data_IF_263169697846
#
_entry.id   IF_263169697846
#
_cell.length_a   1.000
_cell.length_b   1.000
_cell.length_c   1.000
_cell.angle_alpha   90.00
_cell.angle_beta   90.00
_cell.angle_gamma   90.00
#
_symmetry.space_group_name_H-M   'P 1'
#
loop_
_entity.id
_entity.type
_entity.pdbx_description
1 polymer ?
#
# COMPACT_ATOMS: atom_id res chain seq x y z
N UNK A 1 -21.02 -0.19 -5.64
CA UNK A 1 -20.86 0.22 -4.66
C UNK A 1 -19.75 0.52 -3.56
N UNK A 2 -18.69 -1.04 -3.80
CA UNK A 2 -17.98 -0.99 -2.52
C UNK A 2 -16.56 -0.43 -3.43
N UNK A 3 -16.35 0.12 -4.66
CA UNK A 3 -15.46 0.67 -5.19
C UNK A 3 -15.36 1.91 -5.22
N UNK A 4 -16.48 2.84 -5.73
CA UNK A 4 -17.07 3.93 -4.91
C UNK A 4 -16.86 4.02 -3.74
N UNK A 5 -17.21 3.65 -2.47
CA UNK A 5 -16.73 3.86 -1.09
C UNK A 5 -14.79 4.05 -1.36
N UNK A 6 -14.23 2.94 -1.45
CA UNK A 6 -12.45 3.11 -1.71
C UNK A 6 -12.23 4.24 -2.18
N UNK A 7 -12.64 4.51 -3.50
CA UNK A 7 -12.22 5.40 -4.19
C UNK A 7 -12.38 6.88 -3.82
N UNK A 8 -13.38 6.94 -2.87
CA UNK A 8 -14.21 8.13 -1.66
C UNK A 8 -13.15 8.59 -0.76
N UNK A 9 -12.20 7.51 -0.02
CA UNK A 9 -11.75 7.40 1.41
C UNK A 9 -10.24 7.78 0.56
N UNK A 10 -10.09 7.15 -0.66
CA UNK A 10 -8.41 7.09 -1.02
C UNK A 10 -8.41 8.49 -1.74
N UNK A 11 -9.36 9.05 -2.11
CA UNK A 11 -9.47 10.85 -2.21
C UNK A 11 -8.91 11.56 -1.46
N UNK A 12 -9.40 11.30 -0.28
CA UNK A 12 -9.64 12.09 0.78
C UNK A 12 -8.41 12.03 1.56
N UNK A 13 -8.06 10.70 1.67
CA UNK A 13 -6.89 10.67 2.00
C UNK A 13 -5.44 10.66 1.52
N UNK A 14 -5.59 10.80 -0.11
CA UNK A 14 -4.60 11.89 -1.04
C UNK A 14 -4.53 13.06 -0.36
N UNK A 15 -5.94 13.63 -0.17
CA UNK A 15 -5.97 15.38 -0.11
C UNK A 15 -5.35 15.97 1.00
N UNK A 16 -5.61 15.05 1.94
CA UNK A 16 -5.01 15.17 3.64
C UNK A 16 -3.36 15.14 3.75
N UNK A 17 -2.81 14.23 2.73
CA UNK A 17 -1.44 14.12 2.37
C UNK A 17 -0.64 14.92 2.19
N UNK A 18 -0.95 16.16 1.58
CA UNK A 18 0.14 17.32 1.53
C UNK A 18 0.43 18.00 2.70
N UNK A 19 -1.26 18.56 2.84
CA UNK A 19 -1.35 19.27 4.22
C UNK A 19 -0.61 18.95 5.74
N UNK A 20 -0.45 17.40 5.48
CA UNK A 20 -0.05 16.97 7.40
C UNK A 20 1.65 16.91 6.49
N UNK A 21 2.52 16.93 5.13
CA UNK A 21 3.81 16.37 4.66
C UNK A 21 4.06 18.77 5.10
N UNK A 22 3.50 19.28 4.93
CA UNK A 22 3.63 20.92 5.07
C UNK A 22 3.63 21.07 6.30
N UNK A 23 2.43 20.69 7.19
CA UNK A 23 2.64 20.59 8.54
C UNK A 23 4.10 20.13 9.15
N UNK A 24 4.08 18.85 9.23
CA UNK A 24 5.10 17.85 9.99
C UNK A 24 6.47 18.05 9.18
N UNK A 25 6.55 18.55 7.85
CA UNK A 25 7.74 19.05 7.18
C UNK A 25 8.64 17.33 7.07
N UNK A 26 7.40 16.24 7.04
CA UNK A 26 8.49 14.43 6.76
C UNK A 26 8.99 14.41 5.26
N UNK A 27 10.02 13.94 5.76
CA UNK A 27 10.71 13.29 4.12
C UNK A 27 10.62 11.59 4.40
N UNK A 28 9.83 11.25 3.15
CA UNK A 28 9.78 9.64 2.85
C UNK A 28 10.23 9.39 1.68
N UNK A 29 10.81 10.27 0.55
CA UNK A 29 11.20 9.73 -0.70
C UNK A 29 9.90 9.89 -1.62
N UNK A 30 9.28 10.83 -1.16
CA UNK A 30 8.16 11.03 -1.91
C UNK A 30 7.95 11.21 -3.89
N UNK A 31 7.27 10.87 -4.63
CA UNK A 31 7.22 11.21 -5.94
C UNK A 31 5.97 11.36 -6.04
N UNK A 32 5.68 12.73 -6.75
CA UNK A 32 4.46 13.20 -7.40
C UNK A 32 4.29 12.90 -9.53
N UNK A 33 4.57 11.25 -9.81
CA UNK A 33 4.58 11.39 -10.88
C UNK A 33 3.41 9.88 -11.29
N UNK A 34 2.40 9.83 -10.29
CA UNK A 34 1.59 9.17 -10.59
C UNK A 34 1.26 7.60 -10.71
N UNK A 35 1.01 6.84 -10.27
CA UNK A 35 0.91 5.07 -10.88
C UNK A 35 0.59 4.45 -12.37
N UNK A 36 1.19 3.59 -13.07
CA UNK A 36 0.49 3.18 -14.09
C UNK A 36 0.85 1.51 -13.89
N UNK A 37 -0.94 1.67 -14.59
CA UNK A 37 -1.43 0.23 -14.00
C UNK A 37 -0.93 -0.13 -15.87
N UNK A 38 -0.42 -1.06 -15.74
CA UNK A 38 0.29 -1.34 -17.14
C UNK A 38 -0.55 -3.08 -17.78
N UNK A 39 -1.36 -3.11 -18.83
CA UNK A 39 -1.86 -4.26 -19.17
C UNK A 39 -1.00 -4.55 -20.27
N UNK A 40 -0.96 -6.18 -20.27
CA UNK A 40 -0.27 -7.13 -21.37
C UNK A 40 -0.81 -7.55 -22.73
N UNK A 41 -2.13 -7.06 -22.78
CA UNK A 41 -3.30 -7.68 -23.54
C UNK A 41 -4.32 -6.29 -23.51
N UNK A 42 -5.24 -6.86 -24.97
CA UNK A 42 -5.91 -5.58 -25.68
C UNK A 42 -7.16 -6.25 -24.89
N UNK A 43 -7.67 -7.33 -24.26
CA UNK A 43 -8.71 -7.27 -23.98
C UNK A 43 -8.65 -6.92 -22.05
N UNK A 44 -7.34 -6.79 -21.73
CA UNK A 44 -6.71 -5.99 -20.03
C UNK A 44 -7.13 -4.94 -20.28
N UNK A 45 -6.96 -3.89 -21.50
CA UNK A 45 -7.19 -2.74 -21.60
C UNK A 45 -8.48 -2.37 -22.08
N UNK A 46 -8.70 -3.13 -22.62
CA UNK A 46 -10.77 -2.42 -22.99
C UNK A 46 -11.59 -3.30 -21.67
N UNK A 47 -10.88 -4.08 -20.63
CA UNK A 47 -11.84 -4.20 -19.62
C UNK A 47 -11.20 -3.25 -18.53
N UNK A 48 -10.03 -2.48 -18.36
CA UNK A 48 -10.47 -1.40 -17.44
C UNK A 48 -11.53 0.01 -17.71
N UNK A 49 -12.34 -0.10 -18.51
CA UNK A 49 -13.44 0.57 -18.97
C UNK A 49 -14.51 0.94 -17.99
N UNK A 50 -14.41 -0.40 -17.28
CA UNK A 50 -15.66 -0.37 -16.34
C UNK A 50 -14.68 0.71 -14.68
N UNK A 51 -13.51 0.45 -15.01
CA UNK A 51 -12.24 1.57 -13.42
C UNK A 51 -12.43 2.99 -13.80
N UNK A 52 -12.60 2.95 -15.32
CA UNK A 52 -12.10 4.53 -16.32
C UNK A 52 -13.94 4.97 -15.57
N UNK A 53 -14.97 4.15 -15.57
CA UNK A 53 -16.09 5.09 -15.54
C UNK A 53 -16.55 5.23 -14.01
N UNK A 54 -15.65 4.26 -13.41
CA UNK A 54 -15.73 5.20 -11.64
C UNK A 54 -15.00 5.85 -11.35
N UNK A 55 -13.56 6.03 -11.79
CA UNK A 55 -12.83 6.95 -11.62
C UNK A 55 -13.45 8.41 -12.15
N UNK A 56 -13.85 8.64 -13.28
CA UNK A 56 -14.67 9.69 -13.69
C UNK A 56 -16.28 10.05 -13.01
N UNK A 57 -16.85 9.45 -12.16
CA UNK A 57 -17.71 9.15 -11.68
C UNK A 57 -17.56 10.20 -10.41
N UNK A 58 -15.76 9.76 -9.67
CA UNK A 58 -15.42 10.57 -8.30
C UNK A 58 -14.14 11.78 -8.90
N UNK A 59 -14.63 12.05 -9.93
CA UNK A 59 -13.43 13.14 -9.90
C UNK A 59 -11.41 12.93 -9.96
N UNK A 60 -11.50 11.29 -9.75
CA UNK A 60 -9.94 11.12 -9.89
C UNK A 60 -9.58 10.68 -11.03
N UNK A 61 -8.38 12.15 -10.93
CA UNK A 61 -7.54 12.33 -12.63
C UNK A 61 -6.95 10.80 -13.17
N UNK A 62 -7.20 10.45 -14.61
CA UNK A 62 -6.76 9.34 -14.67
C UNK A 62 -6.19 9.93 -16.37
N UNK A 63 -5.33 9.14 -17.03
CA UNK A 63 -4.98 9.04 -18.37
C UNK A 63 -4.71 7.82 -19.24
N UNK A 64 -5.95 7.04 -19.98
CA UNK A 64 -5.62 6.00 -20.88
C UNK A 64 -3.78 5.83 -22.09
N UNK A 65 -3.27 5.30 -22.15
CA UNK A 65 -2.55 5.52 -22.66
C UNK A 65 -2.05 4.10 -23.45
N UNK A 66 -1.77 4.53 -24.56
CA UNK A 66 -1.32 3.19 -25.53
C UNK A 66 0.28 3.16 -25.34
N UNK A 67 0.57 2.62 -26.28
CA UNK A 67 2.22 1.86 -25.89
C UNK A 67 3.05 3.07 -25.75
N UNK A 68 3.33 3.90 -26.78
CA UNK A 68 4.36 5.02 -26.84
C UNK A 68 3.64 6.23 -25.34
N UNK A 69 2.53 6.31 -25.26
CA UNK A 69 2.03 7.14 -24.31
C UNK A 69 2.55 6.50 -22.68
N UNK A 70 2.60 5.07 -22.65
CA UNK A 70 3.32 4.43 -21.57
C UNK A 70 5.22 4.73 -21.55
N UNK A 71 5.70 4.65 -23.16
CA UNK A 71 6.66 4.41 -22.40
C UNK A 71 7.37 6.24 -22.44
N UNK A 72 6.42 7.28 -23.08
CA UNK A 72 6.87 8.55 -22.85
C UNK A 72 6.74 8.95 -21.27
N UNK A 73 5.76 7.91 -20.21
CA UNK A 73 5.84 7.80 -19.07
C UNK A 73 6.72 7.50 -17.96
N UNK A 74 7.06 6.08 -18.56
CA UNK A 74 8.29 5.35 -18.03
C UNK A 74 8.95 4.99 -19.51
N UNK A 75 10.18 6.05 -19.70
CA UNK A 75 11.15 5.30 -20.63
C UNK A 75 11.96 4.62 -20.61
N UNK A 76 12.36 3.85 -19.41
CA UNK A 76 13.07 2.14 -19.69
C UNK A 76 12.30 1.05 -20.08
N UNK A 77 10.81 1.40 -19.76
CA UNK A 77 9.59 0.22 -20.85
C UNK A 77 10.15 -0.13 -22.28
N UNK A 78 10.67 1.32 -23.06
CA UNK A 78 11.04 0.78 -24.17
C UNK A 78 12.40 -0.16 -24.57
N UNK A 79 12.71 -0.45 -23.72
CA UNK A 79 13.68 -1.55 -23.83
C UNK A 79 12.49 -2.91 -23.77
N UNK A 80 11.32 -3.15 -23.79
CA UNK A 80 10.32 -4.33 -23.66
C UNK A 80 9.05 -3.80 -24.49
N UNK A 81 8.65 -3.17 -25.40
CA UNK A 81 7.58 -2.47 -26.09
C UNK A 81 6.59 -3.41 -26.22
N UNK A 82 7.11 -4.92 -26.66
CA UNK A 82 6.22 -5.71 -26.48
C UNK A 82 5.72 -6.61 -25.62
N UNK A 83 6.30 -5.99 -24.62
CA UNK A 83 5.31 -6.88 -23.47
C UNK A 83 4.09 -6.37 -23.03
N UNK A 84 3.65 -4.93 -23.39
CA UNK A 84 2.12 -4.77 -22.98
C UNK A 84 1.88 -4.02 -24.56
N UNK A 85 0.52 -3.53 -23.99
CA UNK A 85 -0.25 -2.81 -25.06
C UNK A 85 -0.54 -1.75 -25.05
N UNK A 86 -0.86 -1.23 -23.46
CA UNK A 86 -1.38 0.10 -22.98
C UNK A 86 -1.10 0.10 -21.36
N UNK A 87 -1.49 1.14 -20.87
CA UNK A 87 -1.91 1.42 -19.55
C UNK A 87 -2.83 2.57 -19.15
N UNK A 88 -3.14 2.58 -17.75
CA UNK A 88 -4.18 3.55 -17.33
C UNK A 88 -3.67 4.27 -16.09
N UNK A 89 -2.71 5.48 -16.27
CA UNK A 89 -2.21 6.20 -15.26
C UNK A 89 -2.83 7.05 -14.48
N UNK A 90 -2.74 6.79 -13.12
CA UNK A 90 -3.50 7.91 -12.11
C UNK A 90 -2.28 8.41 -11.59
N UNK A 91 -2.81 10.20 -12.31
CA UNK A 91 -1.88 11.17 -12.44
C UNK A 91 -1.54 12.19 -11.26
N UNK A 92 -2.91 11.57 -10.18
CA UNK A 92 -2.65 12.13 -9.03
C UNK A 92 -1.89 11.55 -8.30
N UNK A 93 -1.68 10.09 -8.56
CA UNK A 93 -1.36 9.09 -7.58
C UNK A 93 0.29 9.32 -6.62
N UNK A 94 0.53 8.92 -5.93
CA UNK A 94 1.82 9.60 -5.35
C UNK A 94 2.66 8.36 -5.00
N UNK A 95 3.90 8.28 -4.47
CA UNK A 95 4.32 6.47 -4.32
C UNK A 95 5.43 7.46 -2.67
N UNK A 96 5.94 6.64 -2.35
CA UNK A 96 7.10 7.16 -0.92
C UNK A 96 7.02 5.30 -0.08
N UNK A 97 8.10 5.76 0.49
CA UNK A 97 8.27 5.00 1.55
C UNK A 97 7.74 5.12 2.82
N UNK A 98 6.21 4.26 3.37
CA UNK A 98 5.53 4.40 4.17
C UNK A 98 5.86 3.79 5.73
N UNK A 99 7.67 3.06 5.24
CA UNK A 99 8.02 2.81 6.66
C UNK A 99 9.12 3.97 7.54
N UNK A 100 9.61 5.38 6.06
CA UNK A 100 10.29 6.15 6.74
C UNK A 100 9.16 6.97 7.47
N UNK A 101 8.17 7.32 6.11
CA UNK A 101 6.98 8.07 6.87
C UNK A 101 6.40 7.87 8.24
N UNK A 102 5.92 6.72 8.45
CA UNK A 102 5.59 6.33 9.86
C UNK A 102 6.32 6.58 11.13
N UNK A 103 8.01 6.31 10.83
CA UNK A 103 8.55 6.41 11.61
C UNK A 103 9.19 7.83 12.09
N UNK A 104 8.69 8.71 10.87
CA UNK A 104 9.24 10.26 11.14
C UNK A 104 7.68 10.77 12.01
N UNK A 105 6.45 10.25 11.92
CA UNK A 105 5.35 10.14 11.84
C UNK A 105 4.87 9.89 13.30
N UNK A 106 5.91 9.17 13.69
CA UNK A 106 6.00 8.96 15.45
C UNK A 106 6.45 9.75 16.32
N UNK A 107 7.89 10.05 15.29
CA UNK A 107 8.52 11.11 16.30
C UNK A 107 7.80 12.57 16.77
N UNK A 108 7.16 13.21 15.25
CA UNK A 108 6.50 14.21 15.64
C UNK A 108 5.21 13.83 16.17
N UNK A 109 4.50 12.70 16.42
CA UNK A 109 3.84 12.83 17.80
C UNK A 109 4.11 12.34 18.83
N UNK A 110 5.56 12.04 19.02
CA UNK A 110 5.71 12.08 20.32
C UNK A 110 6.71 13.35 20.97
N UNK A 111 6.90 14.41 19.81
CA UNK A 111 7.30 15.44 20.03
C UNK A 111 5.87 16.46 20.94
N UNK A 112 4.78 16.14 20.47
CA UNK A 112 3.42 16.54 20.83
C UNK A 112 3.01 15.93 22.00
N UNK A 113 3.80 14.92 22.21
CA UNK A 113 3.85 14.39 23.57
C UNK A 113 2.81 13.25 24.02
N UNK A 114 2.95 12.48 22.89
CA UNK A 114 2.20 11.46 22.41
C UNK A 114 3.28 9.94 23.34
N UNK A 115 2.86 9.75 23.99
CA UNK A 115 3.56 8.03 24.75
C UNK A 115 3.08 6.99 23.90
N UNK A 116 4.16 6.24 23.50
CA UNK A 116 4.43 5.30 22.65
C UNK A 116 4.94 3.98 23.33
N UNK A 117 4.23 2.90 23.93
CA UNK A 117 4.92 1.76 24.46
C UNK A 117 4.75 0.45 23.66
N UNK A 118 6.12 0.83 22.98
CA UNK A 118 6.69 -0.59 22.26
C UNK A 118 6.68 -1.48 23.25
N UNK A 119 6.92 -2.64 21.80
CA UNK A 119 7.10 -4.35 22.98
C UNK A 119 6.31 -4.59 23.63
N UNK A 120 5.04 -4.13 23.90
CA UNK A 120 4.16 -4.87 24.71
C UNK A 120 2.66 -5.72 23.51
N UNK A 121 2.87 -6.73 24.24
CA UNK A 121 1.82 -7.63 24.27
C UNK A 121 0.51 -7.28 24.21
N UNK A 122 -0.55 -6.93 24.02
CA UNK A 122 -2.01 -6.82 24.16
C UNK A 122 -2.71 -8.37 24.33
N UNK A 123 -2.88 -8.37 25.48
CA UNK A 123 -3.89 -10.06 26.11
C UNK A 123 -5.20 -10.25 25.82
N UNK A 124 -5.90 -8.84 26.09
CA UNK A 124 -7.19 -8.53 25.65
C UNK A 124 -7.70 -6.84 26.19
N UNK A 125 -9.22 -6.83 26.04
CA UNK A 125 -9.91 -5.87 26.49
C UNK A 125 -10.53 -6.17 28.24
N UNK A 126 -10.50 -5.44 28.63
CA UNK A 126 -11.12 -5.46 30.03
C UNK A 126 -12.65 -4.73 30.04
N UNK A 127 -13.83 -5.71 30.33
CA UNK A 127 -14.95 -4.93 29.95
C UNK A 127 -15.59 -4.43 31.66
N UNK A 128 -16.00 -3.41 31.68
CA UNK A 128 -16.88 -3.52 33.30
C UNK A 128 -18.29 -2.69 33.01
N UNK A 129 -19.72 -3.53 33.22
CA UNK A 129 -20.47 -3.00 32.84
C UNK A 129 -20.89 -2.45 31.70
N UNK A 130 -20.37 -3.43 30.39
CA UNK A 130 -20.82 -3.37 29.39
C UNK A 130 -19.90 -1.93 28.63
N UNK A 131 -18.89 -1.94 29.33
CA UNK A 131 -17.83 -0.69 28.63
C UNK A 131 -16.02 -1.04 28.93
N UNK A 132 -15.79 -0.42 27.98
CA UNK A 132 -14.26 -0.34 27.90
C UNK A 132 -13.69 -0.21 28.76
N UNK A 133 -13.15 -0.96 30.26
CA UNK A 133 -12.26 -0.54 31.60
C UNK A 133 -10.88 -0.49 31.28
N UNK A 134 -10.17 -1.07 30.21
CA UNK A 134 -9.05 -0.81 29.87
C UNK A 134 -8.23 -1.61 29.06
N UNK A 135 -7.15 -1.77 28.38
CA UNK A 135 -6.48 -2.66 27.75
C UNK A 135 -5.55 -3.61 28.11
N UNK A 136 -5.74 -4.89 28.51
CA UNK A 136 -4.68 -6.07 29.56
C UNK A 136 -3.21 -5.71 28.80
N UNK A 137 -2.63 -6.14 29.13
CA UNK A 137 -0.83 -6.04 28.13
C UNK A 137 -0.16 -7.20 29.01
N UNK A 138 0.89 -7.65 28.49
CA UNK A 138 1.79 -8.58 28.96
C UNK A 138 2.85 -8.00 29.88
N UNK A 139 3.13 -6.28 29.84
CA UNK A 139 4.58 -6.77 31.05
C UNK A 139 3.66 -5.23 32.05
N UNK A 140 2.54 -4.33 31.18
CA UNK A 140 2.28 -3.15 32.21
C UNK A 140 1.23 -2.90 32.72
N UNK A 141 0.44 -4.35 32.53
CA UNK A 141 -0.82 -4.52 33.21
C UNK A 141 -2.23 -4.11 32.50
N UNK A 142 -2.82 -3.37 33.16
CA UNK A 142 -4.46 -3.21 32.81
C UNK A 142 -3.46 -1.37 32.38
N UNK A 143 -3.23 -0.89 31.24
CA UNK A 143 -3.68 0.63 30.60
C UNK A 143 -4.88 1.07 30.47
N UNK A 144 -5.28 2.13 31.03
CA UNK A 144 -7.04 2.83 30.89
C UNK A 144 -6.91 3.97 30.12
N UNK A 145 -7.92 4.62 29.49
CA UNK A 145 -8.25 5.48 29.39
C UNK A 145 -9.28 5.74 28.93
N UNK A 146 -9.93 6.93 28.60
CA UNK A 146 -11.41 7.66 28.54
C UNK A 146 -12.12 6.90 26.75
N UNK A 147 -10.51 7.26 26.11
CA UNK A 147 -11.35 6.06 24.45
C UNK A 147 -10.41 5.37 24.47
N UNK A 148 -10.98 4.47 23.77
CA UNK A 148 -9.87 3.25 23.07
C UNK A 148 -9.90 3.49 21.14
N UNK A 149 -8.99 2.88 20.30
CA UNK A 149 -8.97 2.45 19.29
C UNK A 149 -7.93 1.41 19.14
N UNK A 150 -8.50 0.72 18.14
CA UNK A 150 -8.60 -0.89 17.97
C UNK A 150 -8.04 -0.69 16.46
N UNK A 151 -6.50 -0.42 16.55
CA UNK A 151 -5.51 -0.15 15.32
C UNK A 151 -4.86 -1.49 14.89
N UNK A 152 -5.63 -2.87 15.87
CA UNK A 152 -4.39 -3.80 15.39
C UNK A 152 -4.46 -4.79 13.85
N UNK A 153 -4.77 -4.16 12.69
CA UNK A 153 -5.24 -4.44 11.41
C UNK A 153 -5.73 -6.30 11.52
N UNK A 154 -4.94 -6.98 10.98
CA UNK A 154 -5.26 -8.07 10.91
C UNK A 154 -5.22 -9.16 12.28
N UNK A 155 -5.08 -8.69 13.48
CA UNK A 155 -4.74 -9.08 14.74
C UNK A 155 -6.16 -8.64 15.60
N UNK A 156 -7.11 -7.70 15.36
CA UNK A 156 -7.79 -6.97 15.87
C UNK A 156 -9.18 -8.17 15.87
N UNK A 157 -9.74 -9.20 15.48
CA UNK A 157 -10.34 -9.97 15.69
C UNK A 157 -9.68 -11.16 16.54
N UNK A 158 -8.58 -11.27 16.37
CA UNK A 158 -8.02 -11.73 17.95
C UNK A 158 -8.59 -10.93 19.60
N UNK A 159 -8.57 -10.07 19.28
CA UNK A 159 -8.54 -9.42 20.44
C UNK A 159 -10.38 -8.67 21.07
N UNK A 160 -10.43 -8.32 19.93
CA UNK A 160 -12.19 -7.93 19.90
C UNK A 160 -13.32 -9.44 19.83
N UNK A 161 -12.77 -10.50 19.52
CA UNK A 161 -14.32 -11.32 19.58
C UNK A 161 -13.98 -12.04 20.85
N UNK A 162 -13.01 -12.31 21.95
CA UNK A 162 -13.34 -12.17 23.56
C UNK A 162 -14.55 -11.28 23.76
N UNK A 163 -14.90 -10.62 23.41
CA UNK A 163 -15.82 -9.25 24.17
C UNK A 163 -17.37 -9.12 22.88
N UNK A 164 -17.03 -10.21 22.32
CA UNK A 164 -18.33 -10.38 21.26
C UNK A 164 -18.51 -9.61 20.15
N UNK A 165 -17.30 -8.91 19.69
CA UNK A 165 -17.07 -7.90 18.48
C UNK A 165 -16.64 -8.98 17.35
N UNK A 166 -17.50 -9.30 16.50
CA UNK A 166 -16.56 -10.10 14.99
C UNK A 166 -16.82 -8.98 13.79
N UNK A 167 -15.08 -9.01 13.93
CA UNK A 167 -14.80 -8.21 12.42
C UNK A 167 -14.60 -9.46 11.16
N UNK A 168 -15.06 -9.31 10.16
CA UNK A 168 -14.58 -9.59 8.61
C UNK A 168 -13.26 -9.48 7.97
N UNK A 169 -12.61 -10.11 8.90
CA UNK A 169 -11.15 -9.00 8.59
C UNK A 169 -9.98 -10.52 8.89
N UNK A 170 -9.37 -10.81 7.49
CA UNK A 170 -8.57 -12.26 7.44
C UNK A 170 -7.02 -11.68 7.11
N UNK A 171 -6.51 -12.48 7.80
CA UNK A 171 -4.77 -12.13 7.43
C UNK A 171 -4.56 -12.15 5.89
N UNK A 172 -3.57 -11.57 5.08
CA UNK A 172 -3.60 -11.93 3.79
C UNK A 172 -1.79 -11.51 3.87
N UNK A 173 -1.09 -12.52 3.11
CA UNK A 173 0.46 -11.88 2.85
C UNK A 173 0.38 -11.69 1.91
N UNK A 174 1.32 -10.43 1.83
CA UNK A 174 2.14 -10.34 0.25
C UNK A 174 3.77 -10.63 0.40
N UNK A 175 4.55 -11.11 -0.88
CA UNK A 175 5.75 -10.61 -0.43
C UNK A 175 6.35 -9.61 -1.65
N UNK A 176 7.63 -9.25 -1.10
CA UNK A 176 8.33 -8.45 -1.83
C UNK A 176 9.67 -8.63 -2.37
N UNK A 177 10.53 -7.93 -2.66
CA UNK A 177 12.05 -8.13 -3.23
C UNK A 177 12.27 -6.75 -2.92
N UNK A 178 13.61 -6.33 -2.53
CA UNK A 178 14.20 -4.92 -3.01
C UNK A 178 15.37 -4.83 -3.88
N UNK A 179 15.74 -4.17 -4.79
CA UNK A 179 16.59 -4.36 -5.65
C UNK A 179 17.60 -2.47 -5.28
N UNK A 180 18.52 -2.75 -5.95
CA UNK A 180 19.07 -1.21 -6.13
C UNK A 180 19.27 -0.71 -7.48
N UNK A 181 18.60 0.18 -7.57
CA UNK A 181 18.80 1.37 -8.77
C UNK A 181 19.99 0.91 -8.89
N UNK A 182 20.79 0.36 -10.40
CA UNK A 182 22.20 0.28 -10.99
C UNK A 182 22.01 1.22 -11.72
N UNK A 183 21.56 1.66 -12.68
CA UNK A 183 21.29 2.14 -13.88
C UNK A 183 19.83 2.92 -13.69
N UNK A 184 20.04 4.39 -13.60
CA UNK A 184 18.63 5.46 -13.47
C UNK A 184 18.09 5.31 -14.75
N UNK A 185 18.75 5.31 -16.10
CA UNK A 185 17.44 5.26 -17.15
C UNK A 185 16.87 4.00 -17.82
N UNK A 186 17.66 2.66 -16.67
CA UNK A 186 16.82 1.65 -16.78
C UNK A 186 15.50 1.43 -15.55
N UNK A 187 15.79 2.28 -14.80
CA UNK A 187 15.09 2.30 -13.40
C UNK A 187 13.60 2.79 -13.89
N UNK A 188 12.47 2.36 -12.84
CA UNK A 188 11.49 2.80 -13.07
C UNK A 188 11.42 4.54 -12.73
N UNK A 189 10.40 5.84 -12.92
CA UNK A 189 10.53 6.58 -12.87
C UNK A 189 9.54 6.81 -11.53
N UNK A 190 8.37 6.08 -11.33
CA UNK A 190 7.37 5.86 -10.10
C UNK A 190 7.09 4.83 -9.99
N UNK A 191 5.72 4.48 -9.93
CA UNK A 191 5.34 3.05 -9.66
C UNK A 191 4.50 2.64 -10.80
N UNK A 192 4.59 1.45 -11.44
CA UNK A 192 4.46 0.40 -12.38
C UNK A 192 3.60 -0.58 -11.63
N UNK A 193 2.13 -1.06 -11.95
CA UNK A 193 1.42 -2.02 -11.61
C UNK A 193 1.41 -2.77 -12.75
N UNK A 194 1.70 -4.13 -12.83
CA UNK A 194 1.17 -5.15 -13.99
C UNK A 194 -0.14 -5.56 -13.42
N UNK A 195 -0.59 -5.26 -14.47
CA UNK A 195 -1.87 -6.13 -14.30
C UNK A 195 -2.48 -7.44 -14.23
N UNK A 196 -1.89 -8.24 -15.03
CA UNK A 196 -1.60 -9.49 -15.17
C UNK A 196 -1.05 -9.82 -13.93
N UNK A 197 0.27 -10.05 -13.66
CA UNK A 197 0.62 -10.91 -12.16
C UNK A 197 0.13 -10.08 -11.08
N UNK A 198 -0.52 -8.68 -11.17
CA UNK A 198 -0.94 -8.07 -9.88
C UNK A 198 0.11 -7.59 -9.02
N UNK A 199 1.61 -7.41 -9.41
CA UNK A 199 2.57 -6.90 -9.21
C UNK A 199 2.88 -5.30 -9.19
N UNK A 200 3.63 -4.79 -8.29
CA UNK A 200 3.50 -3.34 -8.14
C UNK A 200 5.26 -3.09 -8.01
N UNK A 201 6.04 -2.51 -9.15
CA UNK A 201 7.22 -2.06 -8.94
C UNK A 201 7.49 -0.68 -8.69
N UNK A 202 8.02 -0.38 -7.71
CA UNK A 202 7.94 0.85 -7.07
C UNK A 202 9.29 1.32 -6.62
N UNK A 203 9.71 2.73 -7.55
CA UNK A 203 11.33 3.10 -7.16
C UNK A 203 11.10 4.04 -5.77
N UNK A 204 12.20 3.86 -4.98
CA UNK A 204 11.98 4.31 -3.53
C UNK A 204 13.61 4.77 -3.36
N UNK A 205 13.68 6.33 -4.09
CA UNK A 205 14.96 6.74 -3.90
C UNK A 205 16.46 6.00 -5.13
N UNK A 206 17.11 5.16 -4.44
CA UNK A 206 18.24 4.44 -4.90
C UNK A 206 17.96 3.33 -5.10
N UNK A 207 16.22 2.57 -4.51
CA UNK A 207 15.82 1.34 -4.27
C UNK A 207 15.09 1.20 -5.59
N UNK A 208 14.57 0.01 -5.86
CA UNK A 208 13.71 -0.95 -6.36
C UNK A 208 12.96 -1.36 -5.56
N UNK A 209 11.28 -1.17 -5.01
CA UNK A 209 10.79 -2.82 -4.31
C UNK A 209 9.53 -3.17 -5.12
N UNK A 210 9.51 -4.11 -6.07
CA UNK A 210 8.99 -5.06 -6.10
C UNK A 210 7.66 -6.21 -5.15
N UNK A 211 6.48 -5.43 -4.99
CA UNK A 211 5.91 -6.01 -3.95
C UNK A 211 5.01 -7.09 -5.04
N UNK A 212 4.01 -8.25 -4.65
CA UNK A 212 2.82 -8.78 -5.23
C UNK A 212 2.39 -9.95 -4.83
N UNK A 213 1.55 -10.97 -4.96
CA UNK A 213 1.11 -12.06 -4.59
C UNK A 213 0.37 -11.63 -3.11
N UNK A 214 -0.81 -12.81 -2.92
CA UNK A 214 -1.45 -12.50 -1.79
C UNK A 214 -1.79 -13.83 -1.67
N UNK A 215 -1.35 -14.32 -0.43
CA UNK A 215 -1.30 -15.97 -0.45
C UNK A 215 -2.40 -15.84 1.38
N UNK A 216 -3.28 -16.71 1.40
CA UNK A 216 -4.15 -17.40 2.54
C UNK A 216 -3.93 -17.83 2.77
N UNK A 217 -3.04 -17.46 4.30
CA UNK A 217 -2.15 -18.63 5.07
C UNK A 217 -2.41 -18.77 6.64
N UNK A 218 -3.52 -17.66 6.84
CA UNK A 218 -3.89 -17.25 8.11
C UNK A 218 -2.88 -16.16 8.75
N UNK A 219 -2.25 -16.94 10.15
CA UNK A 219 -1.22 -16.20 10.98
C UNK A 219 0.16 -16.94 10.50
N UNK A 220 0.04 -17.99 9.72
CA UNK A 220 1.59 -18.20 9.45
C UNK A 220 2.56 -17.49 8.81
N UNK A 221 3.47 -17.26 9.33
CA UNK A 221 4.91 -16.57 9.19
C UNK A 221 5.72 -17.26 8.22
N UNK A 222 5.54 -18.50 7.70
CA UNK A 222 6.40 -19.25 7.05
C UNK A 222 6.71 -18.72 5.54
N UNK A 223 7.84 -18.46 5.04
CA UNK A 223 8.01 -18.16 4.03
C UNK A 223 8.17 -19.59 3.04
N UNK A 224 7.16 -19.54 1.41
CA UNK A 224 7.11 -20.82 0.58
C UNK A 224 8.45 -20.88 -0.06
N UNK A 225 9.25 -22.16 -0.48
CA UNK A 225 10.60 -21.99 -1.54
C UNK A 225 10.16 -20.79 -2.59
N UNK A 226 9.04 -20.52 -2.73
CA UNK A 226 8.39 -19.96 -4.89
C UNK A 226 7.69 -19.23 -4.12
N UNK A 227 8.22 -18.13 -3.24
CA UNK A 227 7.23 -16.75 -2.41
C UNK A 227 7.55 -16.15 -3.61
N UNK A 228 8.79 -15.87 -3.71
CA UNK A 228 9.17 -14.33 -4.91
C UNK A 228 9.35 -14.66 -6.36
N UNK A 229 8.73 -15.96 -6.69
CA UNK A 229 9.44 -16.10 -8.00
C UNK A 229 8.49 -15.40 -8.91
N UNK A 230 6.88 -15.22 -8.58
CA UNK A 230 6.26 -13.93 -9.54
C UNK A 230 6.51 -12.84 -9.52
N UNK A 231 7.10 -12.36 -8.57
CA UNK A 231 7.78 -10.35 -8.27
C UNK A 231 9.05 -10.24 -8.86
N UNK A 232 10.16 -11.43 -8.81
CA UNK A 232 11.42 -12.13 -9.27
C UNK A 232 11.43 -11.87 -11.12
N UNK A 233 10.26 -12.49 -11.09
CA UNK A 233 9.74 -12.88 -13.07
C UNK A 233 9.37 -11.56 -13.86
N UNK A 234 7.84 -10.54 -12.63
CA UNK A 234 8.13 -10.06 -13.44
C UNK A 234 8.86 -8.41 -13.28
N UNK A 235 10.20 -8.33 -13.04
CA UNK A 235 10.88 -7.40 -12.56
C UNK A 235 11.76 -7.60 -13.58
N UNK A 236 12.16 -8.96 -13.66
CA UNK A 236 13.12 -9.28 -14.69
C UNK A 236 12.95 -9.11 -16.21
N UNK A 237 11.58 -9.23 -16.49
CA UNK A 237 10.31 -9.08 -17.66
C UNK A 237 10.14 -7.82 -18.36
N UNK A 238 10.39 -6.82 -17.09
CA UNK A 238 9.83 -5.66 -17.34
C UNK A 238 10.85 -4.65 -17.39
N UNK A 239 12.14 -5.14 -16.62
CA UNK A 239 12.96 -3.97 -16.69
C UNK A 239 14.76 -5.24 -16.48
N UNK A 240 14.62 -5.72 -17.63
CA UNK A 240 16.31 -6.38 -17.75
C UNK A 240 17.06 -6.42 -17.43
#
# INVERSE_FOLDING_TARGET
RNKGRMVRISNYSRDCLPDLIAETGIEYVGREQGTLQLFRTEKQLKGSKADQEILAEYDSPFELLDRAGCIAVEPALAAVPSKFVGGLRLTADRTGDCRMFTVALAEKAAELGVQFQYGQSIRGIAVENGKVAGVETEMAGRITGDVYVCALGSFAPMVLRPIGIRLPVYPVKGYSVTLPVTDDAMAPQSTIMDETHKVAITRLGDRIRVAGTAEIAGYSGRLGPHATDTVRYVIEDLFP
#
